data_IF_920262609067
#
_entry.id   IF_920262609067
#
_cell.length_a   1.000
_cell.length_b   1.000
_cell.length_c   1.000
_cell.angle_alpha   90.00
_cell.angle_beta   90.00
_cell.angle_gamma   90.00
#
_symmetry.space_group_name_H-M   'P 1'
#
loop_
_entity.id
_entity.type
_entity.pdbx_description
1 polymer ?
#
# COMPACT_ATOMS: atom_id res chain seq x y z
N UNK A 1 55.65 30.86 -52.16
CA UNK A 1 55.66 30.79 -50.89
C UNK A 1 55.00 31.77 -50.03
N UNK A 2 53.58 31.31 -49.97
CA UNK A 2 52.82 32.62 -49.26
C UNK A 2 51.45 31.84 -48.79
N UNK A 3 52.26 31.47 -46.97
CA UNK A 3 51.39 30.95 -45.96
C UNK A 3 50.33 32.51 -45.43
N UNK A 4 49.34 32.38 -46.15
CA UNK A 4 47.94 32.87 -45.74
C UNK A 4 47.46 31.96 -44.32
N UNK A 5 48.19 32.76 -43.43
CA UNK A 5 47.48 32.59 -41.78
C UNK A 5 46.09 33.43 -41.94
N UNK A 6 45.14 32.13 -41.41
CA UNK A 6 43.66 32.33 -40.93
C UNK A 6 43.69 33.36 -39.99
N UNK A 7 42.87 33.75 -39.77
CA UNK A 7 42.24 34.07 -38.36
C UNK A 7 41.64 33.38 -37.51
N UNK A 8 42.30 33.39 -36.45
CA UNK A 8 41.60 32.20 -35.20
C UNK A 8 40.53 33.14 -34.91
N UNK A 9 39.47 32.54 -34.87
CA UNK A 9 37.94 33.46 -33.94
C UNK A 9 38.54 32.57 -33.04
N UNK A 10 39.06 33.78 -32.23
CA UNK A 10 38.63 33.68 -30.57
C UNK A 10 37.59 33.26 -29.89
N UNK A 11 37.03 31.86 -29.79
CA UNK A 11 35.68 31.80 -28.96
C UNK A 11 35.33 32.86 -27.80
N UNK A 12 34.20 33.40 -27.00
CA UNK A 12 34.37 34.34 -25.96
C UNK A 12 34.09 33.12 -25.00
N UNK A 13 35.28 33.11 -24.20
CA UNK A 13 35.59 32.46 -23.38
C UNK A 13 35.57 33.52 -21.95
N UNK A 14 34.78 34.01 -21.55
CA UNK A 14 34.21 34.72 -20.33
C UNK A 14 34.03 33.97 -19.08
N UNK A 15 34.07 34.75 -18.59
CA UNK A 15 33.16 34.00 -16.79
C UNK A 15 31.96 34.09 -16.88
N UNK A 16 31.74 34.98 -17.67
CA UNK A 16 29.57 35.06 -17.76
C UNK A 16 29.16 33.87 -18.35
N UNK A 17 30.20 32.92 -19.39
CA UNK A 17 29.48 31.77 -20.44
C UNK A 17 29.53 30.50 -19.02
N UNK A 18 30.62 30.68 -18.48
CA UNK A 18 30.96 29.86 -17.10
C UNK A 18 29.60 29.82 -16.24
N UNK A 19 29.14 30.88 -15.74
CA UNK A 19 28.30 31.05 -14.61
C UNK A 19 26.97 30.73 -15.41
N UNK A 20 26.53 31.52 -16.77
CA UNK A 20 25.34 30.96 -17.25
C UNK A 20 25.21 29.21 -18.04
N UNK A 21 26.57 28.57 -17.88
CA UNK A 21 26.35 26.78 -17.46
C UNK A 21 26.12 26.91 -16.68
N UNK A 22 26.80 26.81 -15.82
CA UNK A 22 26.54 26.29 -14.34
C UNK A 22 24.92 26.88 -13.61
N UNK A 23 24.36 28.09 -14.13
CA UNK A 23 23.00 28.60 -13.51
C UNK A 23 21.77 27.75 -14.29
N UNK A 24 22.28 27.21 -15.62
CA UNK A 24 21.34 26.34 -16.65
C UNK A 24 21.27 24.82 -16.23
N UNK A 25 22.50 24.22 -16.15
CA UNK A 25 23.06 22.78 -14.99
C UNK A 25 21.98 22.91 -13.90
N UNK A 26 22.10 23.74 -12.98
CA UNK A 26 21.31 23.97 -11.73
C UNK A 26 19.68 24.17 -11.60
N UNK A 27 19.66 24.97 -13.09
CA UNK A 27 18.10 24.84 -12.89
C UNK A 27 17.43 23.62 -13.46
N UNK A 28 18.20 22.99 -14.32
CA UNK A 28 17.87 21.79 -14.45
C UNK A 28 17.93 20.81 -13.69
N UNK A 29 18.65 20.73 -12.96
CA UNK A 29 18.71 19.90 -12.00
C UNK A 29 17.60 19.60 -10.74
N UNK A 30 17.06 21.04 -10.77
CA UNK A 30 16.11 21.33 -9.58
C UNK A 30 14.66 20.92 -10.35
N UNK A 31 14.75 21.14 -11.52
CA UNK A 31 13.54 20.71 -12.30
C UNK A 31 12.75 18.90 -12.05
N UNK A 32 14.26 18.24 -12.20
CA UNK A 32 13.96 16.69 -11.81
C UNK A 32 14.03 16.33 -10.67
N UNK A 33 12.35 16.46 -10.51
CA UNK A 33 11.71 15.66 -9.03
C UNK A 33 11.88 14.14 -9.17
N UNK A 34 12.78 13.91 -8.44
CA UNK A 34 12.78 12.89 -7.91
C UNK A 34 11.22 12.62 -6.70
N UNK A 35 10.82 11.43 -7.52
CA UNK A 35 9.09 10.87 -7.68
C UNK A 35 7.94 10.46 -8.68
N UNK A 36 8.31 11.17 -9.54
CA UNK A 36 7.34 10.40 -10.37
C UNK A 36 7.07 9.59 -11.36
N UNK A 37 8.26 8.34 -11.49
CA UNK A 37 7.87 6.54 -11.44
C UNK A 37 7.60 5.96 -10.31
N UNK A 38 7.51 6.54 -8.83
CA UNK A 38 7.17 5.80 -7.99
C UNK A 38 5.20 6.13 -8.03
N UNK A 39 4.91 7.29 -8.41
CA UNK A 39 3.46 7.71 -8.51
C UNK A 39 3.08 6.78 -9.79
N UNK A 40 3.80 6.59 -10.83
CA UNK A 40 3.26 6.05 -12.14
C UNK A 40 3.16 4.74 -12.10
N UNK A 41 4.03 3.72 -10.88
CA UNK A 41 3.46 2.41 -10.90
C UNK A 41 2.50 2.38 -9.96
N UNK A 42 1.71 2.93 -8.89
CA UNK A 42 0.78 2.80 -7.98
C UNK A 42 -0.51 2.92 -8.79
N UNK A 43 -0.23 4.23 -9.81
CA UNK A 43 -1.26 4.55 -10.81
C UNK A 43 -1.48 3.48 -11.78
N UNK A 44 -0.94 2.46 -12.34
CA UNK A 44 -0.82 1.28 -12.73
C UNK A 44 -1.36 0.55 -12.39
N UNK A 45 -1.08 -0.31 -10.93
CA UNK A 45 -1.44 -0.66 -10.00
C UNK A 45 -3.16 -1.15 -9.96
N UNK A 46 -3.26 0.43 -9.62
CA UNK A 46 -4.85 0.90 -9.16
C UNK A 46 -5.73 0.52 -10.79
N UNK A 47 -5.22 1.05 -12.20
CA UNK A 47 -5.46 0.92 -13.06
C UNK A 47 -5.97 -1.53 -13.68
N UNK A 48 -4.75 -1.82 -13.10
CA UNK A 48 -4.96 -3.15 -13.14
C UNK A 48 -6.20 -3.67 -11.98
N UNK A 49 -6.41 -3.66 -11.37
CA UNK A 49 -7.52 -3.32 -10.28
C UNK A 49 -8.48 -3.12 -10.75
N UNK A 50 -8.84 -2.15 -11.20
CA UNK A 50 -9.80 -1.82 -11.99
C UNK A 50 -10.28 -2.44 -13.21
N UNK A 51 -9.43 -3.18 -14.21
CA UNK A 51 -9.42 -3.91 -15.04
C UNK A 51 -10.32 -5.39 -14.10
N UNK A 52 -9.71 -5.73 -13.34
CA UNK A 52 -9.97 -6.83 -12.71
C UNK A 52 -11.19 -7.03 -12.17
N UNK A 53 -11.95 -6.07 -11.13
CA UNK A 53 -13.28 -5.63 -11.09
C UNK A 53 -14.11 -5.68 -12.23
N UNK A 54 -14.06 -4.92 -12.96
CA UNK A 54 -14.58 -5.12 -14.40
C UNK A 54 -14.81 -6.74 -14.88
N UNK A 55 -13.61 -7.45 -14.58
CA UNK A 55 -13.73 -8.58 -15.21
C UNK A 55 -14.78 -9.46 -14.26
N UNK A 56 -14.37 -9.44 -12.99
CA UNK A 56 -15.50 -9.95 -11.84
C UNK A 56 -16.81 -9.37 -12.27
N UNK A 57 -17.25 -8.36 -12.54
CA UNK A 57 -18.75 -7.93 -12.66
C UNK A 57 -19.39 -8.89 -13.70
N UNK A 58 -18.53 -8.60 -15.38
CA UNK A 58 -18.83 -9.30 -16.07
C UNK A 58 -18.99 -11.10 -15.97
N UNK A 59 -18.10 -11.74 -15.16
CA UNK A 59 -17.95 -12.58 -14.82
C UNK A 59 -19.87 -12.77 -14.11
N UNK A 60 -20.11 -12.40 -12.70
CA UNK A 60 -20.88 -12.33 -12.11
C UNK A 60 -22.34 -11.94 -12.78
N UNK A 61 -22.21 -10.94 -13.75
CA UNK A 61 -23.36 -10.92 -14.44
C UNK A 61 -23.55 -12.19 -15.59
N UNK A 62 -22.46 -13.34 -16.09
CA UNK A 62 -22.79 -14.54 -16.56
C UNK A 62 -23.46 -15.69 -15.80
N UNK A 63 -22.50 -15.69 -14.41
CA UNK A 63 -22.92 -16.63 -13.10
C UNK A 63 -23.88 -16.19 -12.47
N UNK A 64 -24.98 -15.79 -12.56
CA UNK A 64 -26.02 -15.15 -11.60
C UNK A 64 -25.87 -14.31 -10.65
N UNK A 65 -25.40 -13.37 -11.00
CA UNK A 65 -24.65 -12.33 -9.58
C UNK A 65 -23.31 -12.95 -8.64
N UNK A 66 -22.99 -14.79 -8.84
CA UNK A 66 -21.99 -14.82 -8.21
C UNK A 66 -20.34 -14.65 -8.86
N UNK A 67 -19.30 -14.44 -7.94
CA UNK A 67 -17.97 -14.31 -8.29
C UNK A 67 -17.75 -15.30 -8.43
N UNK A 68 -16.43 -15.50 -8.87
CA UNK A 68 -15.64 -16.92 -9.60
C UNK A 68 -14.81 -17.03 -7.84
N UNK A 69 -14.48 -18.77 -7.20
CA UNK A 69 -13.87 -18.79 -6.58
C UNK A 69 -12.28 -18.39 -6.38
N UNK A 70 -11.62 -18.58 -7.86
CA UNK A 70 -10.43 -18.18 -7.86
C UNK A 70 -10.54 -17.35 -9.42
N UNK A 71 -9.31 -16.24 -9.33
CA UNK A 71 -8.67 -15.18 -10.51
C UNK A 71 -9.08 -15.78 -11.44
N UNK A 72 -8.39 -17.23 -11.61
CA UNK A 72 -8.14 -17.62 -12.86
C UNK A 72 -8.52 -17.76 -13.64
N UNK A 73 -10.50 -18.07 -13.09
CA UNK A 73 -11.28 -18.16 -14.07
C UNK A 73 -11.90 -16.82 -14.42
N UNK A 74 -11.56 -16.23 -14.25
CA UNK A 74 -11.50 -14.60 -14.93
C UNK A 74 -10.56 -15.03 -16.62
N UNK A 75 -9.71 -15.87 -16.86
CA UNK A 75 -9.01 -16.17 -17.97
C UNK A 75 -9.49 -17.17 -18.51
N UNK A 76 -9.10 -17.27 -20.07
CA UNK A 76 -8.74 -15.98 -21.07
C UNK A 76 -10.56 -15.39 -20.88
N UNK A 77 -11.70 -15.72 -20.21
CA UNK A 77 -12.80 -15.46 -21.15
C UNK A 77 -13.33 -13.45 -21.19
N UNK A 78 -12.82 -13.43 -19.92
CA UNK A 78 -13.34 -12.52 -19.14
C UNK A 78 -12.00 -11.52 -19.30
N UNK A 79 -10.88 -11.76 -19.14
CA UNK A 79 -9.46 -10.72 -19.08
C UNK A 79 -8.74 -12.12 -19.60
N UNK A 80 -7.59 -11.45 -20.48
CA UNK A 80 -6.11 -12.06 -21.52
C UNK A 80 -5.63 -12.73 -20.40
N UNK A 81 -4.72 -11.83 -19.28
CA UNK A 81 -4.40 -12.55 -18.42
C UNK A 81 -4.09 -11.93 -17.31
N UNK A 82 -3.85 -12.73 -16.09
CA UNK A 82 -4.11 -11.98 -14.88
C UNK A 82 -2.45 -10.95 -14.56
N UNK A 83 -2.61 -9.70 -14.44
CA UNK A 83 -1.66 -8.36 -14.67
C UNK A 83 -0.51 -8.67 -13.65
N UNK A 84 0.39 -8.34 -13.70
CA UNK A 84 1.66 -8.15 -12.68
C UNK A 84 1.50 -6.82 -12.22
N UNK A 85 1.97 -7.06 -10.58
CA UNK A 85 2.12 -5.64 -9.85
C UNK A 85 3.28 -4.78 -10.46
N UNK A 86 2.85 -3.90 -11.15
CA UNK A 86 4.18 -2.54 -11.52
C UNK A 86 5.42 -2.91 -10.89
N UNK A 87 5.14 -2.34 -9.21
CA UNK A 87 5.62 -2.11 -8.08
C UNK A 87 7.02 -3.44 -7.83
N UNK A 88 5.90 -4.69 -7.55
CA UNK A 88 6.02 -6.09 -7.30
C UNK A 88 6.91 -6.80 -8.13
N UNK A 89 6.44 -6.63 -9.97
CA UNK A 89 6.84 -7.21 -10.58
C UNK A 89 6.52 -8.68 -10.71
N UNK A 90 5.66 -9.27 -9.87
CA UNK A 90 4.91 -10.72 -10.02
C UNK A 90 3.65 -10.02 -9.82
N UNK A 91 2.87 -11.07 -9.88
CA UNK A 91 1.59 -11.77 -9.46
C UNK A 91 0.99 -11.48 -8.08
N UNK A 92 0.61 -10.29 -7.54
CA UNK A 92 0.12 -9.89 -6.48
C UNK A 92 -1.25 -9.73 -6.08
N UNK A 93 -2.47 -10.39 -7.49
CA UNK A 93 -4.19 -10.04 -7.46
C UNK A 93 -4.26 -11.57 -6.91
N UNK A 94 -4.00 -12.50 -7.12
CA UNK A 94 -4.06 -13.65 -6.97
C UNK A 94 -4.09 -14.05 -5.50
N UNK A 95 -3.40 -14.06 -5.24
CA UNK A 95 -2.91 -14.13 -3.61
C UNK A 95 -4.11 -13.39 -2.50
N UNK A 96 -4.05 -11.83 -3.83
CA UNK A 96 -5.02 -10.84 -2.66
C UNK A 96 -6.29 -10.90 -3.71
N UNK A 97 -6.78 -12.28 -3.43
CA UNK A 97 -8.33 -11.59 -4.22
C UNK A 97 -8.91 -13.27 -2.97
N UNK A 98 -10.00 -12.57 -2.44
CA UNK A 98 -10.79 -12.70 -1.46
C UNK A 98 -12.91 -13.01 -1.93
N UNK A 99 -13.32 -13.77 -2.54
CA UNK A 99 -14.36 -13.79 -2.30
C UNK A 99 -15.30 -14.29 -1.11
N UNK A 100 -16.13 -13.56 -0.80
CA UNK A 100 -16.70 -13.55 0.75
C UNK A 100 -18.49 -14.21 0.26
N UNK A 101 -18.73 -14.72 1.55
CA UNK A 101 -20.08 -15.22 1.73
C UNK A 101 -21.35 -15.09 1.18
N UNK A 102 -21.14 -13.38 1.37
CA UNK A 102 -22.30 -12.64 1.34
C UNK A 102 -22.52 -12.01 0.04
N UNK A 103 -21.86 -12.99 -0.94
CA UNK A 103 -22.15 -12.44 -2.43
C UNK A 103 -20.48 -11.44 -2.97
N UNK A 104 -20.14 -10.64 -1.84
CA UNK A 104 -18.96 -9.83 -2.31
C UNK A 104 -17.72 -10.23 -2.61
N UNK A 105 -16.47 -9.75 -3.05
CA UNK A 105 -15.11 -9.48 -3.35
C UNK A 105 -14.61 -8.81 -2.57
N UNK A 106 -13.05 -9.33 -2.20
CA UNK A 106 -12.00 -8.25 -1.98
C UNK A 106 -11.15 -8.41 -2.64
N UNK A 107 -10.55 -7.52 -3.49
CA UNK A 107 -9.42 -7.67 -4.31
C UNK A 107 -7.88 -6.46 -4.30
N UNK A 108 -7.03 -6.78 -3.33
CA UNK A 108 -6.17 -6.62 -3.14
C UNK A 108 -4.02 -6.50 -4.12
N UNK A 109 -3.45 -5.66 -3.95
CA UNK A 109 -2.06 -5.88 -4.25
C UNK A 109 -1.80 -6.39 -2.68
N UNK A 110 -1.38 -7.36 -2.71
CA UNK A 110 -1.06 -8.54 -1.65
C UNK A 110 0.16 -8.07 -1.39
N UNK A 111 0.84 -7.18 0.10
CA UNK A 111 1.83 -7.43 0.34
C UNK A 111 2.24 -5.57 0.20
N UNK A 112 3.78 -5.49 0.94
CA UNK A 112 4.22 -4.02 1.25
C UNK A 112 4.64 -3.35 -0.27
N UNK A 113 4.19 -3.55 -1.74
CA UNK A 113 5.17 -3.35 -2.43
C UNK A 113 5.12 -1.91 -3.05
N UNK A 114 3.62 -0.86 -2.01
CA UNK A 114 4.22 0.23 -2.50
C UNK A 114 4.72 1.47 -1.41
N UNK A 115 5.56 1.09 -0.06
CA UNK A 115 5.81 1.45 0.84
C UNK A 115 6.72 2.77 0.81
N UNK A 116 7.53 2.59 -0.38
CA UNK A 116 7.83 3.96 -1.08
C UNK A 116 7.09 5.37 -0.72
N UNK A 117 6.07 5.43 -0.54
CA UNK A 117 4.76 6.07 -0.70
C UNK A 117 4.31 6.01 0.46
N UNK A 118 4.55 6.00 1.30
CA UNK A 118 3.92 5.53 3.34
C UNK A 118 2.84 4.94 2.64
N UNK A 119 2.20 3.85 2.01
CA UNK A 119 1.31 3.42 1.40
C UNK A 119 1.29 2.61 2.50
N UNK A 120 0.11 1.86 2.91
CA UNK A 120 -0.03 0.26 4.56
C UNK A 120 0.62 -0.83 3.01
N UNK A 121 0.59 -2.26 4.04
CA UNK A 121 0.85 -3.29 3.26
C UNK A 121 -1.31 -3.49 2.98
N UNK A 122 -0.91 -4.31 1.83
CA UNK A 122 -1.88 -4.89 1.46
C UNK A 122 -3.20 -3.65 0.91
N UNK A 123 -2.23 -2.92 0.09
CA UNK A 123 -2.92 -1.37 -0.89
C UNK A 123 -1.99 -1.81 -2.12
N UNK A 124 -2.80 -1.02 -2.96
CA UNK A 124 -4.37 -0.65 -3.45
C UNK A 124 -5.29 -1.82 -3.44
N UNK A 125 -6.51 -1.74 -2.75
CA UNK A 125 -7.50 -2.52 -2.77
C UNK A 125 -8.39 -1.83 -3.54
N UNK A 126 -9.25 -2.59 -3.84
CA UNK A 126 -11.30 -2.73 -3.82
C UNK A 126 -12.00 -3.58 -3.57
N UNK A 127 -12.92 -3.45 -3.61
CA UNK A 127 -14.09 -4.49 -2.87
C UNK A 127 -14.98 -4.27 -4.16
N UNK A 128 -16.49 -5.37 -3.99
CA UNK A 128 -17.25 -5.33 -4.45
C UNK A 128 -18.53 -3.99 -4.32
N UNK A 129 -19.46 -3.77 -5.20
CA UNK A 129 -19.81 -2.51 -5.28
C UNK A 129 -20.82 -2.64 -3.84
N UNK A 130 -21.33 -3.94 -3.79
CA UNK A 130 -22.32 -4.18 -2.44
C UNK A 130 -21.44 -4.27 -1.37
N UNK A 131 -20.12 -4.28 -0.93
CA UNK A 131 -19.72 -3.96 0.19
C UNK A 131 -19.24 -2.50 0.25
N UNK A 132 -19.18 -1.74 -0.17
CA UNK A 132 -19.25 -0.35 -0.20
C UNK A 132 -20.43 0.58 0.14
N UNK A 133 -21.39 -0.03 0.32
CA UNK A 133 -22.78 0.54 0.99
C UNK A 133 -23.13 -0.32 2.20
N UNK A 134 -22.88 -1.15 2.31
CA UNK A 134 -22.94 -1.63 4.31
C UNK A 134 -22.45 -0.66 4.77
N UNK A 135 -22.86 0.35 6.13
CA UNK A 135 -22.42 1.11 6.76
C UNK A 135 -21.05 0.26 7.36
N UNK A 136 -19.91 1.52 6.81
CA UNK A 136 -18.39 1.50 7.09
C UNK A 136 -18.89 1.35 8.86
N UNK A 137 -18.23 0.81 9.70
CA UNK A 137 -17.54 0.35 10.90
C UNK A 137 -16.44 1.79 10.79
N UNK A 138 -17.36 2.74 11.36
CA UNK A 138 -16.03 3.87 11.46
C UNK A 138 -15.91 3.51 12.74
N UNK A 139 -14.35 3.85 12.68
CA UNK A 139 -13.89 4.91 13.73
C UNK A 139 -12.22 5.06 14.04
N UNK A 140 -11.80 5.88 13.57
CA UNK A 140 -10.36 6.13 13.86
C UNK A 140 -9.72 6.07 15.57
N UNK A 141 -8.91 6.05 15.94
CA UNK A 141 -7.71 6.60 16.93
C UNK A 141 -7.46 7.94 16.41
N UNK A 142 -7.96 8.95 16.73
CA UNK A 142 -7.73 9.74 17.08
C UNK A 142 -6.40 10.05 18.00
N UNK A 143 -5.26 10.98 17.73
CA UNK A 143 -4.42 11.60 18.27
C UNK A 143 -4.42 11.13 20.08
N UNK A 144 -3.54 11.39 20.47
CA UNK A 144 -2.85 10.85 21.92
C UNK A 144 -2.83 12.46 22.39
N UNK A 145 -3.18 12.42 24.02
CA UNK A 145 -3.49 13.33 24.97
C UNK A 145 -2.12 13.54 25.16
N UNK A 146 -1.70 14.68 25.24
CA UNK A 146 -0.06 15.08 25.58
C UNK A 146 -0.60 15.72 26.82
N UNK A 147 0.14 14.84 28.26
CA UNK A 147 -0.24 15.48 29.48
C UNK A 147 0.86 16.37 29.65
N UNK A 148 0.14 17.16 30.99
CA UNK A 148 1.06 17.92 31.94
C UNK A 148 0.15 18.56 33.09
N UNK A 149 1.55 18.04 34.16
CA UNK A 149 1.13 18.37 35.94
C UNK A 149 0.21 18.26 37.00
N UNK A 150 0.63 17.44 37.67
CA UNK A 150 0.95 17.26 38.95
C UNK A 150 0.20 17.70 39.82
N UNK A 151 0.03 17.63 41.16
CA UNK A 151 0.47 16.51 42.30
C UNK A 151 0.18 15.50 43.12
N UNK A 152 1.00 14.35 44.02
CA UNK A 152 0.61 13.55 44.80
C UNK A 152 0.93 14.38 46.68
N UNK A 153 0.50 13.76 47.59
CA UNK A 153 0.82 12.60 48.16
C UNK A 153 0.03 11.44 49.26
N UNK A 154 0.33 10.50 49.15
CA UNK A 154 0.73 9.61 50.09
C UNK A 154 -0.43 9.34 51.09
N UNK A 155 -0.93 8.32 51.46
CA UNK A 155 -1.18 7.38 52.78
C UNK A 155 -2.12 5.67 52.64
N UNK A 156 -0.67 5.07 52.83
CA UNK A 156 -0.59 3.75 53.77
C UNK A 156 -0.50 3.54 55.22
N UNK A 157 -1.43 2.97 55.72
CA UNK A 157 -0.84 1.02 55.73
C UNK A 157 -2.21 -0.01 56.25
N UNK A 158 -1.89 -1.05 55.72
CA UNK A 158 -1.91 -2.18 57.01
C UNK A 158 -3.26 -2.96 57.67
N UNK A 159 -3.69 -4.00 58.06
CA UNK A 159 -3.88 -5.48 57.58
C UNK A 159 -4.75 -6.44 58.07
N UNK A 160 -5.17 -7.21 57.75
CA UNK A 160 -5.69 -8.55 58.44
C UNK A 160 -6.92 -8.81 57.96
N UNK A 161 -7.83 -10.22 58.07
CA UNK A 161 -7.08 -11.44 57.94
C UNK A 161 -8.25 -12.53 57.86
N UNK A 162 -8.23 -13.59 57.73
CA UNK A 162 -8.77 -15.01 58.30
C UNK A 162 -9.89 -15.44 57.22
N UNK A 163 -9.77 -16.66 56.40
CA UNK A 163 -10.23 -17.85 56.50
C UNK A 163 -11.40 -18.30 56.10
N UNK A 164 -10.96 -19.44 55.18
CA UNK A 164 -12.04 -20.33 54.36
C UNK A 164 -11.53 -21.38 53.62
N UNK A 165 -10.60 -22.39 54.00
CA UNK A 165 -10.38 -23.91 53.93
C UNK A 165 -11.39 -24.24 54.52
N UNK A 166 -11.88 -25.87 53.61
CA UNK A 166 -11.63 -26.64 52.98
C UNK A 166 -12.40 -27.57 51.67
N UNK A 167 -11.30 -28.57 51.25
CA UNK A 167 -11.94 -29.64 50.60
C UNK A 167 -12.56 -29.44 49.61
N UNK A 168 -12.55 -30.68 48.42
CA UNK A 168 -12.45 -32.39 48.30
C UNK A 168 -12.05 -32.62 46.73
N UNK A 169 -11.20 -33.42 47.24
CA UNK A 169 -10.76 -34.15 46.14
C UNK A 169 -11.26 -34.69 45.06
N UNK A 170 -10.85 -35.47 43.99
CA UNK A 170 -10.19 -36.51 43.99
C UNK A 170 -9.54 -36.79 42.43
N UNK A 171 -8.25 -37.43 42.14
CA UNK A 171 -7.53 -38.12 41.07
C UNK A 171 -8.06 -39.45 40.57
N UNK A 172 -7.46 -40.39 39.75
CA UNK A 172 -7.01 -39.96 38.35
C UNK A 172 -7.07 -41.30 37.55
N UNK A 173 -6.43 -41.26 36.08
CA UNK A 173 -6.46 -42.25 35.64
C UNK A 173 -7.26 -42.87 34.72
N UNK A 174 -6.94 -43.69 33.74
CA UNK A 174 -5.85 -44.35 32.60
C UNK A 174 -6.19 -44.62 31.32
N UNK A 175 -5.48 -45.26 30.47
CA UNK A 175 -5.25 -45.37 29.02
C UNK A 175 -5.83 -45.93 28.26
N UNK A 176 -5.85 -46.18 27.01
CA UNK A 176 -5.74 -47.17 25.99
C UNK A 176 -5.41 -46.48 24.60
#
# INVERSE_FOLDING_TARGET
>A
MSDKASPQEEAPQGAGFRILLIVTLLLTLFTMRPGAVANQKIGQCEGHLKSLGIALEKYAYRHNGTYPDKLQELVPDYIEAIPTCPAARQDTYTPGYEKHDDGGYRLVCKGHNHGDLDIPADYPRINSPHLENSPSEEKSPEESPAAQESPTPEESPTPDDSNGTPEDSVQPADPQ
#
